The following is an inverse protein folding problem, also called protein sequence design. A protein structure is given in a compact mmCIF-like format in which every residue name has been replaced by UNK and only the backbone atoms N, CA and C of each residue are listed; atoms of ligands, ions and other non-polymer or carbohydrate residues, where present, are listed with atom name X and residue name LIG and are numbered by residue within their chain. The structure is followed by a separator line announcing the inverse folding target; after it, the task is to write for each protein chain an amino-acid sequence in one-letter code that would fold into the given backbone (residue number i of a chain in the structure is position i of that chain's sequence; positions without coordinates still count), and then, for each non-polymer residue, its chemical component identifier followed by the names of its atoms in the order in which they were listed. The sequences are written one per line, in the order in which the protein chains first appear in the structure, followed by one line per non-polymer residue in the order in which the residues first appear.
data_IF_776393909782
#
_entry.id   IF_776393909782
#
_cell.length_a   1.000
_cell.length_b   1.000
_cell.length_c   1.000
_cell.angle_alpha   90.00
_cell.angle_beta   90.00
_cell.angle_gamma   90.00
#
_symmetry.space_group_name_H-M   'P 1'
#
loop_
_entity.id
_entity.type
_entity.pdbx_description
1 polymer ?
#
# COMPACT_ATOMS: atom_id res chain seq x y z
N UNK A 1 -0.32 21.70 0.55
CA UNK A 1 0.71 21.60 1.49
C UNK A 1 0.88 20.21 2.03
N UNK A 2 2.48 19.29 1.87
CA UNK A 2 2.03 17.94 2.61
C UNK A 2 3.35 17.49 3.52
N UNK A 3 2.59 17.03 4.86
CA UNK A 3 3.52 16.52 5.87
C UNK A 3 3.67 15.02 5.40
N UNK A 4 5.04 14.53 5.56
CA UNK A 4 5.54 13.70 5.77
C UNK A 4 6.17 13.10 7.71
N UNK A 5 5.23 11.84 7.48
CA UNK A 5 5.30 11.85 9.20
C UNK A 5 6.44 10.32 9.23
N UNK A 6 7.72 10.62 9.28
CA UNK A 6 8.90 9.21 9.75
C UNK A 6 8.19 9.23 11.43
N UNK A 7 8.47 8.26 11.59
CA UNK A 7 9.01 7.73 13.37
C UNK A 7 9.76 6.57 13.25
N UNK A 8 11.24 7.75 13.09
CA UNK A 8 12.22 6.96 13.92
C UNK A 8 12.68 6.93 15.22
N UNK A 9 13.10 5.35 15.67
CA UNK A 9 13.80 5.00 17.39
C UNK A 9 14.70 6.29 17.36
N UNK A 10 14.60 7.55 18.23
CA UNK A 10 15.56 8.01 18.79
C UNK A 10 16.30 7.50 19.51
N UNK A 11 17.19 7.28 19.70
CA UNK A 11 18.27 7.06 21.31
C UNK A 11 18.50 8.54 21.46
N UNK A 12 18.36 9.21 22.31
CA UNK A 12 18.69 10.22 22.83
C UNK A 12 19.88 10.76 22.97
N UNK A 13 20.00 12.11 23.09
CA UNK A 13 20.60 13.20 23.50
C UNK A 13 20.74 14.67 23.27
N UNK A 14 20.19 15.15 24.34
CA UNK A 14 19.70 16.70 24.32
C UNK A 14 20.54 17.73 22.84
N UNK A 15 20.21 19.01 22.38
CA UNK A 15 20.69 19.60 22.01
C UNK A 15 20.00 20.92 21.11
N UNK A 16 19.62 22.06 21.38
CA UNK A 16 18.44 23.10 21.03
C UNK A 16 18.68 23.26 19.75
N UNK A 17 16.91 23.32 19.32
CA UNK A 17 16.67 23.63 18.11
C UNK A 17 17.20 24.45 16.87
N UNK A 18 17.60 23.36 15.87
CA UNK A 18 17.32 24.17 14.11
C UNK A 18 16.36 24.07 13.53
N UNK A 19 15.76 25.18 12.83
CA UNK A 19 14.37 24.91 12.10
C UNK A 19 15.19 24.53 10.90
N UNK A 20 14.73 23.10 10.61
CA UNK A 20 14.56 22.23 8.77
C UNK A 20 13.97 22.96 7.91
N UNK A 21 14.67 23.35 6.73
CA UNK A 21 14.74 24.04 5.57
C UNK A 21 13.17 23.38 5.01
N UNK A 22 12.18 24.24 4.69
CA UNK A 22 11.20 24.08 3.86
C UNK A 22 11.45 23.48 2.57
N UNK A 23 11.29 22.55 2.02
CA UNK A 23 11.76 22.28 0.45
C UNK A 23 10.12 21.45 -0.20
N UNK A 24 10.40 21.80 -1.29
CA UNK A 24 8.73 21.63 -1.97
C UNK A 24 9.08 19.89 -2.58
N UNK A 25 8.42 19.30 -2.40
CA UNK A 25 8.10 17.86 -2.60
C UNK A 25 7.06 18.03 -3.77
N UNK A 26 7.86 17.12 -4.92
CA UNK A 26 7.35 17.02 -5.99
C UNK A 26 5.64 16.03 -6.23
N UNK A 27 5.11 16.77 -6.96
CA UNK A 27 3.25 16.36 -6.75
C UNK A 27 2.61 14.91 -7.80
N UNK A 28 3.77 14.17 -7.76
CA UNK A 28 3.41 12.77 -8.48
C UNK A 28 2.92 12.00 -7.59
N UNK A 29 1.37 11.42 -8.28
CA UNK A 29 0.82 10.34 -7.75
C UNK A 29 1.09 9.42 -7.25
N UNK A 30 1.20 8.59 -5.92
CA UNK A 30 0.99 7.28 -5.96
C UNK A 30 0.90 6.50 -6.50
N UNK A 31 1.75 6.11 -7.59
CA UNK A 31 1.32 5.00 -8.42
C UNK A 31 1.61 3.15 -7.76
N UNK A 32 2.23 3.63 -6.24
CA UNK A 32 2.12 2.51 -5.21
C UNK A 32 0.94 2.01 -4.26
N UNK A 33 1.39 0.85 -3.81
CA UNK A 33 0.15 0.19 -3.25
C UNK A 33 0.09 0.77 -1.59
N UNK A 34 -1.41 1.29 -1.10
CA UNK A 34 -1.13 2.12 0.26
C UNK A 34 -1.94 1.29 1.29
N UNK A 35 -2.20 1.21 2.23
CA UNK A 35 -3.41 1.42 3.05
C UNK A 35 -3.64 2.58 3.59
N UNK A 36 -5.16 3.11 4.01
CA UNK A 36 -5.44 4.24 4.72
C UNK A 36 -5.50 4.25 6.04
N UNK A 37 -5.35 5.38 6.37
CA UNK A 37 -5.47 5.28 8.43
C UNK A 37 -6.93 4.79 8.73
N UNK A 38 -7.03 3.70 9.94
CA UNK A 38 -8.14 2.85 10.44
C UNK A 38 -8.18 1.84 9.53
N UNK A 39 -7.34 1.61 8.99
CA UNK A 39 -7.16 -0.33 8.06
C UNK A 39 -6.80 -1.03 9.32
N UNK A 40 -7.47 -2.10 9.49
CA UNK A 40 -7.18 -2.86 10.86
C UNK A 40 -6.54 -4.22 10.00
N UNK A 41 -5.09 -4.67 10.28
CA UNK A 41 -4.41 -5.39 10.40
C UNK A 41 -4.29 -6.26 11.18
N UNK A 42 -3.82 -7.40 10.35
CA UNK A 42 -4.45 -8.93 11.77
C UNK A 42 -2.62 -9.06 12.32
N UNK A 43 -3.03 -8.97 13.29
CA UNK A 43 -1.37 -9.36 14.12
C UNK A 43 -1.53 -10.51 15.22
N UNK A 44 -0.54 -10.95 15.57
CA UNK A 44 -0.62 -11.54 17.09
C UNK A 44 -1.30 -10.99 17.67
N UNK A 45 -1.96 -9.90 18.22
CA UNK A 45 -2.50 -9.13 19.09
C UNK A 45 -3.98 -9.19 19.18
N UNK A 46 -3.97 -9.54 17.72
CA UNK A 46 -5.80 -9.30 16.86
C UNK A 46 -5.41 -7.59 16.50
N UNK A 47 -7.00 -7.18 15.84
CA UNK A 47 -6.96 -6.38 14.73
C UNK A 47 -6.25 -5.28 15.31
N UNK A 48 -5.31 -4.82 14.52
CA UNK A 48 -4.80 -3.24 14.85
C UNK A 48 -4.55 -2.41 13.77
N UNK A 49 -5.13 -0.77 13.80
CA UNK A 49 -5.03 -0.28 13.28
C UNK A 49 -3.76 0.21 12.37
N UNK A 50 -3.48 0.73 10.99
CA UNK A 50 -2.20 0.28 10.26
C UNK A 50 -1.79 1.45 11.03
N UNK A 51 -2.08 2.73 11.02
CA UNK A 51 -1.41 3.82 12.24
C UNK A 51 -0.47 3.90 13.49
N UNK A 52 -1.15 2.34 14.02
CA UNK A 52 -0.85 1.82 15.49
C UNK A 52 0.29 0.83 15.13
N UNK A 53 0.66 0.40 14.08
CA UNK A 53 2.13 -0.67 13.83
C UNK A 53 3.12 -0.01 13.77
N UNK A 54 4.24 -0.72 14.22
CA UNK A 54 6.01 -0.39 14.49
C UNK A 54 6.70 -1.28 13.70
N UNK A 55 7.71 -1.11 13.47
CA UNK A 55 8.87 -1.87 12.50
C UNK A 55 8.70 -2.70 14.35
N UNK A 56 9.31 -4.04 13.46
CA UNK A 56 8.96 -5.25 14.76
C UNK A 56 7.68 -6.15 14.58
N UNK A 57 6.74 -5.34 14.96
CA UNK A 57 5.28 -5.57 15.15
C UNK A 57 5.16 -7.12 13.73
N UNK A 58 4.55 -8.14 13.98
CA UNK A 58 4.30 -9.48 13.87
C UNK A 58 2.92 -9.17 13.08
N UNK A 59 2.72 -9.15 11.67
CA UNK A 59 1.79 -9.36 11.09
C UNK A 59 1.36 -10.29 10.38
N UNK A 60 -0.02 -11.09 9.87
CA UNK A 60 -0.52 -12.42 9.57
C UNK A 60 -0.28 -12.07 8.35
N UNK A 61 0.74 -12.90 7.40
CA UNK A 61 0.77 -13.20 5.88
C UNK A 61 -0.01 -14.34 5.61
N UNK A 62 -0.12 -14.45 4.12
CA UNK A 62 -0.89 -15.88 4.08
C UNK A 62 -0.15 -17.24 3.49
N UNK A 63 0.74 -17.13 3.47
CA UNK A 63 2.01 -18.29 3.02
C UNK A 63 2.81 -18.60 3.92
N UNK A 64 3.41 -17.50 4.65
CA UNK A 64 4.80 -17.42 5.36
C UNK A 64 4.51 -17.04 7.42
N UNK A 65 2.95 -17.36 7.64
CA UNK A 65 2.52 -16.96 9.04
C UNK A 65 2.83 -15.29 9.34
N UNK A 66 3.17 -15.21 10.38
CA UNK A 66 3.71 -13.96 11.04
C UNK A 66 5.12 -13.42 10.66
N UNK A 67 4.60 -12.53 10.34
CA UNK A 67 6.18 -11.70 9.17
C UNK A 67 6.30 -10.53 10.24
N UNK A 68 7.58 -9.85 10.28
CA UNK A 68 7.86 -8.98 11.10
C UNK A 68 7.95 -7.68 10.61
N UNK A 69 7.24 -6.44 10.04
CA UNK A 69 7.19 -5.44 9.92
C UNK A 69 9.10 -5.06 9.94
N UNK A 70 9.28 -4.08 8.80
CA UNK A 70 10.78 -4.08 8.41
C UNK A 70 10.62 -2.97 8.61
N UNK A 71 9.69 -2.03 7.29
CA UNK A 71 9.99 -0.61 7.48
C UNK A 71 8.17 -0.21 7.87
N UNK A 72 7.39 0.67 7.99
CA UNK A 72 6.16 1.43 8.01
C UNK A 72 6.48 2.62 7.15
N UNK A 73 6.20 3.25 6.41
CA UNK A 73 5.84 4.53 6.08
C UNK A 73 4.41 5.17 5.89
N UNK A 74 4.41 6.67 6.07
CA UNK A 74 3.02 6.92 6.07
C UNK A 74 2.98 8.33 5.04
N UNK A 75 2.17 9.16 4.53
CA UNK A 75 1.72 9.89 3.24
C UNK A 75 0.52 10.99 3.61
N UNK A 76 0.46 11.85 3.91
CA UNK A 76 -0.57 12.79 4.55
C UNK A 76 -1.40 13.68 3.24
N UNK A 77 -2.22 13.62 2.62
CA UNK A 77 -3.04 14.56 1.59
C UNK A 77 -4.23 14.92 1.98
N UNK A 78 -4.51 16.04 1.68
CA UNK A 78 -5.30 17.10 2.40
C UNK A 78 -6.87 17.38 0.94
N UNK A 79 -7.82 17.54 1.60
CA UNK A 79 -8.95 17.56 0.38
C UNK A 79 -8.62 18.11 -0.83
N UNK A 80 -7.72 19.69 -0.70
CA UNK A 80 -7.65 20.09 -1.64
C UNK A 80 -6.48 19.54 -2.80
N UNK A 81 -5.73 18.79 -2.28
CA UNK A 81 -4.48 17.89 -2.63
C UNK A 81 -5.59 16.86 -3.84
N UNK A 82 -6.11 16.13 -2.94
CA UNK A 82 -7.12 14.92 -3.68
C UNK A 82 -8.29 15.73 -4.62
N UNK A 83 -8.54 16.67 -4.59
CA UNK A 83 -9.21 17.90 -5.82
C UNK A 83 -8.58 17.25 -7.13
N UNK A 84 -6.99 18.83 -6.62
CA UNK A 84 -6.32 18.60 -8.08
C UNK A 84 -5.64 17.27 -8.70
N UNK A 85 -5.32 16.27 -7.80
CA UNK A 85 -5.08 15.01 -8.25
C UNK A 85 -6.20 13.73 -7.77
N UNK A 86 -7.23 13.80 -8.72
CA UNK A 86 -8.60 12.59 -8.37
C UNK A 86 -7.86 11.28 -8.29
N UNK A 87 -6.62 11.01 -9.41
CA UNK A 87 -6.05 9.64 -9.51
C UNK A 87 -5.96 9.51 -7.44
N UNK A 88 -5.33 10.10 -6.81
CA UNK A 88 -4.89 9.91 -5.80
C UNK A 88 -5.93 9.81 -4.70
N UNK A 89 -7.62 9.99 -5.15
CA UNK A 89 -8.45 9.61 -4.36
C UNK A 89 -8.49 7.72 -3.68
N UNK A 90 -9.07 7.38 -2.72
CA UNK A 90 -8.62 5.62 -2.44
C UNK A 90 -10.30 5.40 -3.00
N UNK A 91 -9.89 4.43 -3.02
CA UNK A 91 -10.71 3.12 -3.68
C UNK A 91 -11.59 2.52 -2.72
N UNK A 92 -13.02 2.97 -2.06
CA UNK A 92 -13.63 1.90 -1.67
C UNK A 92 -14.18 0.66 -1.76
N UNK A 93 -14.06 -0.50 -0.77
CA UNK A 93 -14.16 -2.05 -1.22
C UNK A 93 -15.58 -1.99 0.06
N UNK A 94 -16.79 -2.05 -0.62
CA UNK A 94 -17.58 -2.68 0.77
C UNK A 94 -17.69 -3.63 1.65
N UNK A 95 -18.07 -3.82 2.40
CA UNK A 95 -17.79 -4.73 3.23
C UNK A 95 -18.68 -5.97 2.48
N UNK A 96 -18.03 -7.00 2.12
CA UNK A 96 -18.63 -8.51 1.41
C UNK A 96 -19.05 -8.17 -0.15
N UNK A 97 -18.11 -7.05 -0.40
CA UNK A 97 -17.63 -7.45 -2.27
C UNK A 97 -16.51 -7.56 -2.42
N UNK A 98 -15.90 -8.84 -1.86
CA UNK A 98 -15.05 -9.52 -2.09
C UNK A 98 -15.45 -11.11 -2.19
N UNK A 99 -16.72 -11.39 -1.52
CA UNK A 99 -17.61 -12.64 -1.29
C UNK A 99 -17.79 -12.59 -0.25
N UNK A 100 -18.16 -13.70 0.28
CA UNK A 100 -19.20 -13.60 1.69
C UNK A 100 -17.79 -13.19 2.79
N UNK A 101 -18.54 -12.29 3.08
CA UNK A 101 -18.29 -11.57 4.62
C UNK A 101 -16.95 -11.09 4.55
N UNK A 102 -16.64 -10.64 3.04
CA UNK A 102 -14.67 -10.44 2.64
C UNK A 102 -15.02 -8.96 1.95
N UNK A 103 -14.34 -8.10 2.37
CA UNK A 103 -14.20 -7.83 3.63
C UNK A 103 -15.07 -7.36 4.92
N UNK A 104 -14.32 -8.08 5.90
CA UNK A 104 -15.32 -7.73 6.96
C UNK A 104 -16.01 -6.42 7.40
N UNK A 105 -15.25 -5.56 7.13
CA UNK A 105 -15.66 -4.11 7.06
C UNK A 105 -15.36 -3.66 5.99
N UNK A 106 -15.76 -1.81 5.86
CA UNK A 106 -15.29 -1.23 4.36
C UNK A 106 -13.86 -1.09 4.60
N UNK A 107 -13.18 -0.84 3.41
CA UNK A 107 -11.81 -1.14 3.43
C UNK A 107 -11.24 0.19 2.53
N UNK A 108 -11.03 0.84 2.80
CA UNK A 108 -10.32 2.25 1.82
C UNK A 108 -8.95 2.05 1.29
N UNK A 109 -8.69 1.87 0.47
CA UNK A 109 -6.62 1.63 -0.20
C UNK A 109 -6.73 2.48 -1.35
N UNK A 110 -5.23 2.67 -1.63
CA UNK A 110 -4.77 3.81 -2.80
C UNK A 110 -5.28 3.11 -4.52
N UNK A 111 -5.58 3.70 -5.34
CA UNK A 111 -6.65 3.23 -6.46
C UNK A 111 -5.34 1.81 -7.21
N UNK A 112 -4.21 1.52 -6.87
CA UNK A 112 -3.54 0.92 -7.50
C UNK A 112 -2.71 -0.84 -6.47
N UNK A 113 -3.78 -0.02 -5.11
CA UNK A 113 -3.36 -1.18 -4.08
C UNK A 113 -4.16 -2.26 -4.43
N UNK A 114 -3.48 -3.80 -4.41
CA UNK A 114 -4.35 -5.25 -5.27
C UNK A 114 -4.51 -5.73 -3.89
N UNK A 115 -5.96 -6.27 -4.21
CA UNK A 115 -6.47 -7.36 -3.41
C UNK A 115 -6.31 -8.60 -3.87
N UNK A 116 -6.23 -9.44 -3.24
CA UNK A 116 -6.05 -11.07 -3.35
C UNK A 116 -7.41 -11.65 -3.81
N UNK A 117 -7.77 -12.16 -4.91
CA UNK A 117 -9.47 -13.07 -4.83
C UNK A 117 -8.88 -14.23 -5.19
N UNK A 118 -9.76 -14.68 -5.11
CA UNK A 118 -9.92 -16.35 -4.48
C UNK A 118 -10.93 -16.60 -4.57
N UNK A 119 -11.01 -17.99 -5.43
CA UNK A 119 -12.14 -19.12 -5.88
C UNK A 119 -12.99 -18.72 -6.85
N UNK A 120 -14.21 -19.20 -6.59
CA UNK A 120 -15.32 -18.21 -7.81
C UNK A 120 -14.73 -16.66 -8.40
N UNK A 121 -14.37 -15.81 -7.61
CA UNK A 121 -14.09 -14.22 -8.21
C UNK A 121 -12.81 -14.53 -9.14
N UNK A 122 -12.00 -15.30 -8.86
CA UNK A 122 -10.38 -15.70 -9.60
C UNK A 122 -10.65 -16.65 -10.91
N UNK A 123 -11.88 -17.53 -10.98
CA UNK A 123 -11.86 -18.36 -12.15
C UNK A 123 -12.29 -17.62 -13.06
N UNK A 124 -12.33 -16.89 -13.32
CA UNK A 124 -12.63 -15.71 -14.60
C UNK A 124 -11.09 -14.91 -15.00
N UNK A 125 -10.12 -15.53 -14.17
CA UNK A 125 -8.58 -14.78 -14.07
C UNK A 125 -7.35 -15.91 -14.59
N UNK A 126 -7.58 -16.11 -15.92
CA UNK A 126 -5.82 -16.73 -16.18
C UNK A 126 -5.50 -18.14 -15.88
N UNK A 127 -6.51 -18.68 -15.43
CA UNK A 127 -6.73 -20.16 -14.39
C UNK A 127 -5.77 -20.54 -13.03
N UNK A 128 -5.48 -19.45 -12.63
CA UNK A 128 -4.94 -19.14 -11.36
C UNK A 128 -6.11 -19.29 -9.99
N UNK A 129 -5.81 -20.20 -9.31
CA UNK A 129 -7.25 -20.30 -7.87
C UNK A 129 -7.12 -18.88 -7.12
N UNK A 130 -6.38 -18.09 -7.08
CA UNK A 130 -5.65 -17.00 -6.56
C UNK A 130 -4.92 -15.67 -7.16
N UNK A 131 -5.36 -14.14 -7.18
CA UNK A 131 -4.69 -13.52 -8.41
C UNK A 131 -4.51 -12.22 -7.58
N UNK A 132 -4.01 -11.30 -7.94
CA UNK A 132 -3.84 -9.99 -7.16
C UNK A 132 -4.51 -8.81 -8.53
N UNK A 133 -5.30 -8.36 -7.81
CA UNK A 133 -6.49 -7.63 -8.76
C UNK A 133 -6.10 -5.98 -7.59
N UNK A 134 -6.03 -5.13 -8.81
CA UNK A 134 -5.93 -3.64 -8.42
C UNK A 134 -7.18 -2.99 -8.10
N UNK A 135 -7.25 -1.89 -6.95
CA UNK A 135 -8.69 -1.33 -6.28
C UNK A 135 -9.10 -0.84 -7.55
N UNK A 136 -8.68 -0.36 -9.06
CA UNK A 136 -8.74 0.50 -9.95
C UNK A 136 -9.61 -0.37 -10.78
N UNK A 137 -8.86 -1.94 -10.82
CA UNK A 137 -9.79 -2.62 -11.88
C UNK A 137 -10.42 -3.64 -11.40
N UNK A 138 -10.71 -3.10 -9.83
CA UNK A 138 -12.63 -3.65 -9.03
C UNK A 138 -12.97 -2.73 -9.14
N UNK A 139 -12.72 -1.23 -10.10
CA UNK A 139 -13.89 -0.52 -9.83
C UNK A 139 -14.20 -1.12 -11.48
N UNK A 140 -13.88 -1.36 -12.22
CA UNK A 140 -14.26 -1.88 -13.71
C UNK A 140 -14.69 -3.33 -13.52
N UNK A 141 -14.46 -3.95 -12.32
CA UNK A 141 -15.21 -5.04 -12.44
C UNK A 141 -16.69 -5.22 -11.58
N UNK A 142 -16.79 -3.94 -11.34
CA UNK A 142 -18.22 -3.35 -10.35
C UNK A 142 -18.11 -3.65 -8.99
N UNK A 143 -17.08 -3.98 -8.51
CA UNK A 143 -16.59 -4.51 -6.72
C UNK A 143 -16.36 -3.33 -5.71
N UNK A 144 -15.27 -2.45 -6.73
CA UNK A 144 -15.69 -1.36 -5.44
C UNK A 144 -16.00 -0.22 -6.61
N UNK A 145 -15.73 1.28 -5.49
CA UNK A 145 -15.95 2.63 -6.21
C UNK A 145 -14.85 3.45 -5.43
N UNK A 146 -14.96 4.37 -6.20
CA UNK A 146 -14.34 5.69 -6.08
C UNK A 146 -14.56 6.39 -4.61
N UNK A 147 -13.99 6.46 -3.64
CA UNK A 147 -14.14 7.31 -2.17
C UNK A 147 -14.01 9.33 -2.39
N UNK A 148 -14.69 9.84 -1.74
CA UNK A 148 -14.92 10.82 -1.57
C UNK A 148 -14.59 11.13 -0.54
N UNK A 149 -13.51 11.71 0.04
CA UNK A 149 -12.84 12.11 1.45
C UNK A 149 -12.62 13.44 1.93
N UNK A 150 -12.27 13.83 2.58
CA UNK A 150 -11.94 14.94 3.39
C UNK A 150 -10.34 15.22 3.17
N UNK A 151 -9.48 14.47 2.88
CA UNK A 151 -8.26 14.20 3.13
C UNK A 151 -7.75 12.31 3.19
N UNK A 152 -6.97 12.02 3.28
CA UNK A 152 -6.29 10.49 3.10
C UNK A 152 -4.75 10.81 4.32
N UNK A 153 -4.84 9.72 4.89
CA UNK A 153 -3.34 9.10 5.51
C UNK A 153 -2.99 8.18 4.63
N UNK A 154 -2.14 7.73 3.78
CA UNK A 154 -1.72 6.22 3.38
C UNK A 154 -0.39 6.02 3.99
N UNK A 155 -0.23 4.59 3.85
CA UNK A 155 0.42 3.79 4.80
C UNK A 155 0.89 2.55 3.80
N UNK A 156 2.15 2.47 4.17
CA UNK A 156 3.03 1.40 3.54
C UNK A 156 3.62 0.61 4.21
N UNK A 157 3.69 -0.84 4.40
CA UNK A 157 4.14 -2.11 5.45
C UNK A 157 5.09 -2.78 4.31
N UNK A 158 6.54 -2.81 4.37
CA UNK A 158 7.29 -3.63 4.12
C UNK A 158 8.11 -4.73 4.71
N UNK A 159 7.97 -6.04 4.47
CA UNK A 159 8.59 -6.81 4.66
C UNK A 159 9.59 -7.46 4.12
N UNK A 160 10.38 -8.48 4.37
CA UNK A 160 11.74 -9.43 4.19
C UNK A 160 11.63 -9.24 2.55
N UNK A 161 10.25 -10.23 2.08
CA UNK A 161 9.45 -10.81 0.90
C UNK A 161 8.21 -9.70 0.44
N UNK A 162 8.01 -10.02 -0.39
CA UNK A 162 6.48 -9.21 -1.24
C UNK A 162 5.58 -10.28 -0.03
N UNK A 163 4.51 -9.77 0.87
CA UNK A 163 3.97 -10.76 1.30
C UNK A 163 2.30 -10.09 1.14
N UNK A 164 1.63 -11.29 1.20
CA UNK A 164 0.13 -10.95 0.86
C UNK A 164 -0.50 -10.93 2.62
N UNK A 165 -0.97 -10.04 2.80
CA UNK A 165 -1.46 -9.30 4.62
C UNK A 165 -3.06 -9.49 4.73
N UNK A 166 -3.21 -9.87 6.10
CA UNK A 166 -4.72 -9.90 5.95
C UNK A 166 -5.38 -8.31 6.76
N UNK A 167 -6.16 -7.53 6.04
CA UNK A 167 -6.44 -6.13 5.73
C UNK A 167 -7.90 -6.28 5.81
N UNK A 168 -9.03 -5.56 7.30
CA UNK A 168 -9.91 -5.49 7.46
C UNK A 168 -10.68 -7.03 6.96
N UNK A 169 -10.23 -8.26 6.93
CA UNK A 169 -10.57 -9.38 6.87
C UNK A 169 -10.42 -9.74 5.36
N UNK A 170 -9.92 -9.11 4.64
CA UNK A 170 -9.48 -9.37 2.66
C UNK A 170 -7.77 -9.61 2.89
N UNK A 171 -7.58 -10.41 1.90
CA UNK A 171 -5.89 -10.53 1.68
C UNK A 171 -5.57 -9.50 0.74
N UNK A 172 -4.49 -8.60 1.40
CA UNK A 172 -4.32 -8.13 0.48
C UNK A 172 -2.63 -7.63 0.00
N UNK A 173 -2.14 -7.01 -0.99
CA UNK A 173 -0.07 -7.14 -1.07
C UNK A 173 -0.08 -6.19 -0.21
N UNK A 174 1.32 -6.50 0.49
CA UNK A 174 2.52 -5.06 1.50
C UNK A 174 2.82 -4.93 0.17
N UNK A 175 3.97 -4.09 0.40
CA UNK A 175 4.84 -2.73 -0.24
C UNK A 175 5.72 -3.53 -1.16
N UNK A 176 6.01 -3.46 -2.84
CA UNK A 176 6.79 -4.04 -3.30
C UNK A 176 7.31 -3.32 -3.59
N UNK A 177 8.76 -3.39 -3.14
CA UNK A 177 9.46 -1.94 -3.83
C UNK A 177 10.00 -1.77 -5.39
N UNK A 178 10.32 -3.44 -5.83
CA UNK A 178 10.65 -3.84 -6.94
C UNK A 178 9.65 -3.14 -8.33
N UNK A 179 8.56 -3.68 -7.81
CA UNK A 179 7.34 -3.02 -8.46
C UNK A 179 7.21 -1.53 -8.32
N UNK A 180 7.37 -0.63 -6.71
CA UNK A 180 7.17 0.58 -6.95
C UNK A 180 8.21 1.20 -7.71
N UNK A 181 9.85 0.58 -8.29
CA UNK A 181 10.41 0.85 -8.70
C UNK A 181 10.33 1.21 -10.40
N UNK A 182 9.52 0.30 -10.79
CA UNK A 182 8.65 0.15 -12.60
C UNK A 182 7.24 1.78 -12.66
N UNK A 183 7.02 2.05 -11.56
CA UNK A 183 5.89 2.42 -11.28
C UNK A 183 5.68 4.21 -11.42
N UNK A 184 7.23 4.81 -10.94
CA UNK A 184 7.14 5.99 -10.68
C UNK A 184 7.60 6.33 -8.97
N UNK A 185 8.60 5.76 -8.41
CA UNK A 185 9.05 7.17 -7.44
C UNK A 185 9.66 8.17 -8.30
N UNK A 186 9.17 9.05 -7.72
CA UNK A 186 9.55 10.50 -8.30
C UNK A 186 11.05 10.15 -7.74
N UNK A 187 12.27 10.84 -8.77
CA UNK A 187 13.95 10.95 -7.30
C UNK A 187 14.05 11.17 -6.56
N UNK A 188 13.34 12.30 -5.78
CA UNK A 188 13.42 12.63 -4.67
C UNK A 188 12.32 11.43 -3.57
N UNK A 189 11.71 10.89 -4.11
CA UNK A 189 10.92 9.31 -2.91
C UNK A 189 12.15 8.37 -3.04
N UNK A 190 12.49 8.47 -3.93
CA UNK A 190 14.08 7.20 -4.07
C UNK A 190 14.65 7.77 -3.34
N UNK A 191 15.54 8.70 -3.61
CA UNK A 191 16.72 9.51 -2.63
C UNK A 191 16.24 9.46 -1.04
N UNK A 192 14.69 9.98 -0.85
CA UNK A 192 14.49 10.13 0.74
C UNK A 192 14.39 8.36 1.07
N UNK A 193 13.96 7.42 0.42
CA UNK A 193 13.45 6.20 0.90
C UNK A 193 15.02 5.62 0.68
N UNK A 194 15.94 6.11 -0.15
CA UNK A 194 17.66 5.40 0.03
C UNK A 194 18.06 5.98 1.38
N UNK A 195 17.42 7.36 1.57
CA UNK A 195 18.33 8.14 2.35
C UNK A 195 17.44 8.17 4.37
N UNK A 196 16.20 7.67 4.00
CA UNK A 196 16.16 6.96 5.55
C UNK A 196 16.28 5.57 5.36
N UNK A 197 16.55 4.48 3.91
CA UNK A 197 16.75 3.55 4.73
C UNK A 197 18.33 3.28 3.71
N UNK A 198 19.38 3.44 3.96
CA UNK A 198 20.18 3.76 3.06
C UNK A 198 21.08 2.12 2.95
N UNK A 199 20.32 0.80 3.91
CA UNK A 199 20.43 -0.36 3.91
C UNK A 199 19.35 -1.24 2.83
N UNK A 200 18.38 -0.56 2.00
CA UNK A 200 17.84 -0.46 1.26
C UNK A 200 18.57 0.08 -0.11
N UNK A 201 19.64 0.74 -0.20
CA UNK A 201 20.42 0.86 -1.51
C UNK A 201 21.33 -0.30 -1.59
N UNK A 202 21.46 -0.92 -0.40
CA UNK A 202 22.48 -2.61 -1.12
C UNK A 202 21.35 -3.95 -1.41
N UNK A 203 19.97 -3.90 -0.71
CA UNK A 203 18.77 -4.56 -0.93
C UNK A 203 18.27 -4.77 -1.77
N UNK A 204 17.99 -3.39 -2.40
CA UNK A 204 17.20 -2.76 -3.96
C UNK A 204 19.00 -2.98 -5.03
N UNK A 205 19.69 -3.55 -4.52
CA UNK A 205 21.28 -3.10 -5.47
C UNK A 205 21.31 -5.28 -5.66
N UNK A 206 20.98 -6.00 -4.80
CA UNK A 206 20.60 -7.24 -5.77
C UNK A 206 19.77 -8.21 -5.18
N UNK A 207 18.87 -8.10 -4.48
CA UNK A 207 17.37 -8.66 -4.02
C UNK A 207 16.39 -8.25 -5.02
N UNK A 208 15.84 -9.64 -5.85
CA UNK A 208 14.34 -9.42 -6.50
C UNK A 208 13.59 -9.64 -5.42
N UNK A 209 12.37 -8.85 -5.23
CA UNK A 209 11.44 -8.87 -4.62
C UNK A 209 10.15 -9.45 -5.82
N UNK A 210 10.13 -10.89 -5.41
CA UNK A 210 8.96 -12.02 -6.53
C UNK A 210 7.98 -11.81 -6.09
N UNK A 211 6.60 -11.06 -6.95
CA UNK A 211 5.49 -11.11 -6.53
C UNK A 211 5.33 -12.35 -5.85
N UNK A 212 4.38 -12.49 -4.52
CA UNK A 212 3.71 -13.25 -4.05
C UNK A 212 2.65 -14.14 -4.74
N UNK A 213 1.81 -13.37 -5.42
CA UNK A 213 1.05 -14.12 -6.34
C UNK A 213 1.31 -13.50 -7.94
N UNK A 214 0.37 -13.94 -8.89
CA UNK A 214 0.50 -13.22 -10.30
C UNK A 214 -0.55 -11.75 -10.14
N UNK A 215 -0.15 -11.21 -10.59
CA UNK A 215 -1.10 -9.98 -11.28
C UNK A 215 -2.09 -9.83 -11.53
N UNK A 216 -3.25 -9.76 -11.89
CA UNK A 216 -4.42 -9.56 -13.42
C UNK A 216 -3.62 -8.22 -13.67
N UNK A 217 -3.30 -8.30 -15.20
CA UNK A 217 -3.19 -7.16 -15.78
C UNK A 217 -4.59 -6.93 -16.95
N UNK A 218 -5.62 -5.61 -16.87
CA UNK A 218 -6.49 -5.69 -17.64
C UNK A 218 -5.80 -5.67 -19.05
N UNK A 219 -6.40 -6.69 -20.37
CA UNK A 219 -5.70 -6.70 -21.30
C UNK A 219 -5.89 -4.78 -22.14
N UNK A 220 -5.05 -4.46 -22.27
CA UNK A 220 -5.32 -3.15 -23.40
C UNK A 220 -5.55 -3.69 -24.71
N UNK A 221 -7.20 -2.96 -24.65
CA UNK A 221 -7.77 -3.18 -25.85
C UNK A 221 -6.94 -2.09 -26.89
N UNK A 222 -5.83 -2.58 -27.70
CA UNK A 222 -5.52 -1.89 -28.75
C UNK A 222 -6.34 -0.93 -29.55
N UNK A 223 -7.41 -0.16 -29.36
CA UNK A 223 -8.02 0.49 -30.20
C UNK A 223 -7.58 0.63 -31.71
N UNK A 224 -7.57 -0.78 -31.91
CA UNK A 224 -7.66 -0.40 -33.55
C UNK A 224 -8.78 -0.36 -34.83
N UNK A 225 -8.89 0.90 -34.89
CA UNK A 225 -10.15 1.17 -35.85
C UNK A 225 -10.37 2.78 -35.71
#
# INVERSE_FOLDING_TARGET
MYRTVERMVEQGEDGPGRAVPEERHSDAAPQTPCFTAGTLIATRRGDVAVEDLAVGDCILTRDNGYRQILWIGAREFSAAALQEHPDLKPVRIAKGALGPMTPASDLLVSPQHRMLLSGGLADGFAGDREVLVSAVDLIGLGHAAAAEVPGVIYYHILFADHEVVLANGAWSESFNPALAALGGLHQMQRQELLRIFPELASRLGAHVYPLARAVYQAVSESVAA
#
